data_IF_649063282239
#
_entry.id   IF_649063282239
#
_cell.length_a   1.000
_cell.length_b   1.000
_cell.length_c   1.000
_cell.angle_alpha   90.00
_cell.angle_beta   90.00
_cell.angle_gamma   90.00
#
_symmetry.space_group_name_H-M   'P 1'
#
loop_
_entity.id
_entity.type
_entity.pdbx_description
1 polymer ?
#
# COMPACT_ATOMS: atom_id res chain seq x y z
N UNK A 1 -14.81 8.53 7.67
CA UNK A 1 -14.67 7.76 6.29
C UNK A 1 -14.10 6.80 6.64
N UNK A 2 -14.93 5.59 6.12
CA UNK A 2 -15.00 4.17 6.12
C UNK A 2 -14.05 3.48 5.13
N UNK A 3 -13.37 3.08 5.36
CA UNK A 3 -12.09 2.52 4.33
C UNK A 3 -13.21 1.47 3.56
N UNK A 4 -12.85 0.75 2.30
CA UNK A 4 -13.56 -0.24 1.97
C UNK A 4 -13.01 -1.54 2.54
N UNK A 5 -11.29 -1.10 2.98
CA UNK A 5 -10.63 -2.38 3.28
C UNK A 5 -10.43 -2.14 4.78
N UNK A 6 -10.49 -2.66 5.35
CA UNK A 6 -9.75 -3.09 6.60
C UNK A 6 -8.17 -3.19 6.91
N UNK A 7 -7.50 -2.53 8.22
CA UNK A 7 -6.44 -2.75 8.54
C UNK A 7 -6.02 -4.29 8.45
N UNK A 8 -6.96 -5.20 8.35
CA UNK A 8 -6.10 -6.53 8.98
C UNK A 8 -6.26 -7.44 7.37
N UNK A 9 -7.65 -6.66 6.64
CA UNK A 9 -7.48 -7.24 5.57
C UNK A 9 -6.49 -6.77 4.59
N UNK A 10 -5.69 -5.58 4.53
CA UNK A 10 -4.48 -4.85 3.87
C UNK A 10 -3.42 -5.83 4.30
N UNK A 11 -3.06 -6.04 5.31
CA UNK A 11 -1.99 -6.85 6.56
C UNK A 11 -2.08 -8.31 5.68
N UNK A 12 -3.00 -8.86 5.79
CA UNK A 12 -3.65 -10.23 5.29
C UNK A 12 -3.13 -10.35 3.48
N UNK A 13 -3.63 -9.20 2.67
CA UNK A 13 -3.33 -9.02 1.29
C UNK A 13 -1.04 -9.22 0.99
N UNK A 14 -1.25 -8.27 1.78
CA UNK A 14 0.81 -8.09 2.02
C UNK A 14 0.96 -9.42 2.49
N UNK A 15 0.92 -10.13 3.32
CA UNK A 15 1.42 -11.59 3.34
C UNK A 15 1.23 -11.88 2.50
N UNK A 16 0.00 -12.47 1.82
CA UNK A 16 -0.26 -13.24 0.71
C UNK A 16 0.61 -12.98 -0.68
N UNK A 17 0.64 -11.70 -0.81
CA UNK A 17 1.83 -11.10 -1.96
C UNK A 17 3.19 -11.38 -1.29
N UNK A 18 3.60 -11.19 -0.68
CA UNK A 18 5.14 -11.64 0.25
C UNK A 18 5.06 -13.24 -0.21
N UNK A 19 5.05 -13.77 0.18
CA UNK A 19 4.67 -15.30 0.07
C UNK A 19 5.03 -15.49 -1.75
N UNK A 20 4.19 -15.35 -2.57
CA UNK A 20 3.97 -15.13 -4.52
C UNK A 20 5.46 -14.61 -4.65
N UNK A 21 5.77 -13.56 -3.98
CA UNK A 21 7.17 -12.85 -4.48
C UNK A 21 8.34 -13.01 -4.11
N UNK A 22 8.24 -14.46 -2.82
CA UNK A 22 8.77 -15.22 -2.49
C UNK A 22 9.58 -16.38 -3.38
N UNK A 23 7.75 -16.75 -3.62
CA UNK A 23 7.86 -18.50 -4.67
C UNK A 23 8.66 -17.31 -6.10
N UNK A 24 8.38 -16.79 -6.75
CA UNK A 24 8.62 -16.23 -7.38
C UNK A 24 9.92 -15.67 -7.63
N UNK A 25 10.85 -15.44 -6.28
CA UNK A 25 12.42 -14.96 -6.39
C UNK A 25 12.90 -16.16 -6.51
N UNK A 26 12.58 -17.43 -5.94
CA UNK A 26 13.21 -18.90 -5.90
C UNK A 26 13.20 -19.62 -7.65
N UNK A 27 12.45 -18.81 -8.03
CA UNK A 27 12.37 -19.15 -9.83
C UNK A 27 13.68 -19.09 -10.27
N UNK A 28 14.63 -19.63 -10.61
CA UNK A 28 16.12 -19.10 -10.96
C UNK A 28 16.12 -19.49 -12.51
N UNK A 29 14.87 -19.58 -13.37
CA UNK A 29 14.59 -19.32 -14.59
C UNK A 29 14.66 -18.30 -15.30
N UNK A 30 15.97 -17.61 -15.66
CA UNK A 30 15.59 -16.24 -16.30
C UNK A 30 14.44 -15.70 -16.94
N UNK A 31 13.64 -16.71 -17.55
CA UNK A 31 12.66 -16.26 -18.59
C UNK A 31 11.46 -16.46 -17.56
N UNK A 32 11.24 -16.34 -16.11
CA UNK A 32 10.06 -17.00 -15.31
C UNK A 32 9.66 -15.27 -15.06
N UNK A 33 8.36 -15.14 -15.90
CA UNK A 33 7.65 -14.09 -15.60
C UNK A 33 6.96 -13.18 -14.69
N UNK A 34 7.06 -14.87 -13.25
CA UNK A 34 6.59 -14.45 -12.49
C UNK A 34 7.18 -13.41 -11.38
N UNK A 35 8.22 -13.43 -11.71
CA UNK A 35 8.87 -11.94 -10.80
C UNK A 35 8.40 -10.89 -10.81
N UNK A 36 8.03 -10.28 -12.69
CA UNK A 36 7.27 -9.40 -12.67
C UNK A 36 6.02 -9.20 -12.82
N UNK A 37 5.33 -10.01 -12.36
CA UNK A 37 3.56 -10.40 -12.32
C UNK A 37 3.46 -10.11 -10.77
N UNK A 38 3.88 -10.30 -9.91
CA UNK A 38 3.97 -10.51 -8.49
C UNK A 38 4.07 -8.85 -8.12
N UNK A 39 5.25 -8.50 -8.74
CA UNK A 39 5.53 -7.04 -8.73
C UNK A 39 4.31 -6.23 -9.05
N UNK A 40 4.02 -5.90 -10.53
CA UNK A 40 2.59 -5.53 -10.54
C UNK A 40 1.66 -5.43 -10.34
N UNK A 41 1.16 -6.96 -9.57
CA UNK A 41 0.28 -6.89 -8.67
C UNK A 41 0.14 -6.54 -7.24
N UNK A 42 1.23 -6.12 -6.87
CA UNK A 42 1.60 -5.77 -5.59
C UNK A 42 1.76 -3.69 -5.66
N UNK A 43 1.95 -3.21 -7.00
CA UNK A 43 2.17 -1.85 -6.81
C UNK A 43 0.34 -1.75 -7.30
N UNK A 44 -0.69 -2.62 -7.96
CA UNK A 44 -1.95 -2.34 -8.54
C UNK A 44 -2.83 -2.43 -6.92
N UNK A 45 -2.31 -3.34 -6.03
CA UNK A 45 -3.15 -3.47 -4.45
C UNK A 45 -2.70 -2.34 -3.90
N UNK A 46 -1.46 -1.61 -3.99
CA UNK A 46 -1.35 -0.60 -3.20
C UNK A 46 -1.76 1.01 -3.67
N UNK A 47 -1.90 0.79 -5.21
CA UNK A 47 -2.72 2.02 -5.84
C UNK A 47 -4.36 1.86 -5.37
N UNK A 48 -5.00 0.92 -5.66
CA UNK A 48 -6.10 0.76 -4.57
C UNK A 48 -6.83 0.66 -3.51
N UNK A 49 -5.85 1.03 -2.81
CA UNK A 49 -6.38 0.85 -1.23
C UNK A 49 -5.18 2.46 -1.08
N UNK A 50 -4.61 3.07 -1.86
CA UNK A 50 -4.60 4.62 -1.32
C UNK A 50 -5.66 5.21 -2.26
N UNK A 51 -6.32 4.60 -2.87
CA UNK A 51 -7.88 5.55 -4.08
C UNK A 51 -8.85 4.70 -2.83
N UNK A 52 -8.86 3.88 -2.19
CA UNK A 52 -10.23 4.10 -1.13
C UNK A 52 -9.47 4.43 -0.01
N UNK A 53 -8.74 4.65 0.47
CA UNK A 53 -8.21 5.26 2.03
C UNK A 53 -7.34 6.65 1.74
N UNK A 54 -7.92 7.33 1.21
CA UNK A 54 -7.14 8.69 0.76
C UNK A 54 -6.57 9.93 1.89
N UNK A 55 -5.99 10.75 2.12
CA UNK A 55 -5.87 11.28 3.17
C UNK A 55 -6.69 12.33 3.44
N UNK A 56 -6.79 12.84 4.86
CA UNK A 56 -7.64 13.58 4.85
C UNK A 56 -7.79 14.90 5.06
N UNK A 57 -8.38 16.15 4.99
CA UNK A 57 -8.00 16.90 5.55
C UNK A 57 -8.52 16.99 6.99
N UNK A 58 -7.23 17.58 8.01
CA UNK A 58 -7.25 17.71 9.03
C UNK A 58 -7.49 19.12 9.53
N UNK A 59 -8.61 20.02 9.86
CA UNK A 59 -8.80 21.08 9.73
C UNK A 59 -8.16 21.54 11.50
N UNK A 60 -7.28 22.19 11.40
CA UNK A 60 -6.83 22.30 12.75
C UNK A 60 -7.73 23.80 13.48
N UNK A 61 -8.96 23.59 14.20
CA UNK A 61 -10.06 24.82 14.89
C UNK A 61 -8.52 25.20 16.29
N UNK A 62 -7.77 26.08 15.72
CA UNK A 62 -6.83 26.73 16.98
C UNK A 62 -7.15 28.02 16.73
N UNK A 63 -7.36 29.07 17.85
CA UNK A 63 -7.63 30.62 17.73
C UNK A 63 -6.67 31.39 17.15
N UNK A 64 -6.58 31.80 15.85
CA UNK A 64 -5.88 32.91 14.90
C UNK A 64 -5.24 32.47 14.22
N UNK A 65 -5.26 31.18 13.66
CA UNK A 65 -4.46 31.58 12.38
C UNK A 65 -4.96 30.80 11.10
N UNK A 66 -4.94 31.15 9.95
CA UNK A 66 -5.03 30.04 8.33
C UNK A 66 -5.74 28.85 8.49
N UNK A 67 -7.16 28.64 7.70
CA UNK A 67 -7.30 27.61 7.57
C UNK A 67 -6.76 26.69 7.02
N UNK A 68 -5.34 26.16 6.94
CA UNK A 68 -4.66 25.33 6.32
C UNK A 68 -4.61 24.23 6.46
N UNK A 69 -5.64 23.37 5.63
CA UNK A 69 -5.69 22.08 5.63
C UNK A 69 -4.48 21.63 5.59
N UNK A 70 -3.82 20.50 6.56
CA UNK A 70 -2.89 19.10 6.49
C UNK A 70 -3.56 18.34 5.76
N UNK A 71 -3.20 17.38 5.06
CA UNK A 71 -3.89 16.33 4.76
C UNK A 71 -2.93 15.36 6.03
N UNK A 72 -3.75 14.36 6.45
CA UNK A 72 -3.43 13.81 7.05
C UNK A 72 -4.34 12.38 7.36
N UNK A 73 -3.43 10.86 7.84
CA UNK A 73 -4.07 9.79 7.59
C UNK A 73 -3.71 9.34 6.28
N UNK A 74 -4.72 8.39 5.95
CA UNK A 74 -5.12 7.97 4.54
C UNK A 74 -3.65 6.42 4.43
N UNK A 75 -3.93 5.61 3.40
CA UNK A 75 -2.92 4.42 3.47
C UNK A 75 -1.61 4.64 2.70
N UNK A 76 -0.53 4.14 3.53
CA UNK A 76 0.70 4.29 3.31
C UNK A 76 1.19 3.01 2.68
N UNK A 77 1.27 3.89 1.00
CA UNK A 77 1.43 3.02 -0.08
C UNK A 77 3.04 2.26 0.17
N UNK A 78 4.22 2.78 0.85
CA UNK A 78 5.38 2.44 0.56
C UNK A 78 5.56 1.60 1.94
N UNK A 79 5.19 1.56 3.28
CA UNK A 79 5.09 0.27 4.28
C UNK A 79 4.32 -0.70 3.49
N UNK A 80 3.45 -0.42 2.80
CA UNK A 80 2.37 -2.04 2.21
C UNK A 80 4.03 -2.40 1.51
N UNK A 81 4.02 -2.13 0.33
CA UNK A 81 5.29 -2.09 -0.59
C UNK A 81 6.18 -3.37 -0.40
N UNK A 82 7.05 -2.56 0.70
CA UNK A 82 8.02 -2.63 1.73
C UNK A 82 7.47 -4.58 2.29
N UNK A 83 5.82 -4.33 2.92
CA UNK A 83 5.59 -5.72 3.37
C UNK A 83 5.19 -6.35 2.61
N UNK A 84 5.20 -6.32 1.29
CA UNK A 84 5.27 -7.48 0.31
C UNK A 84 6.84 -7.65 -0.12
N UNK A 85 7.68 -7.66 -0.06
CA UNK A 85 9.19 -8.15 0.26
C UNK A 85 9.47 -7.16 -1.02
N UNK A 86 9.00 -5.68 -1.25
CA UNK A 86 9.70 -4.95 -2.67
C UNK A 86 10.26 -4.07 -2.26
N UNK A 87 10.86 -4.51 -1.20
CA UNK A 87 11.86 -3.38 -0.53
C UNK A 87 12.61 -2.27 -1.76
N UNK A 88 12.66 -1.25 -1.54
CA UNK A 88 13.37 -0.14 -2.36
C UNK A 88 14.84 -0.41 -1.96
#
# INVERSE_FOLDING_TARGET
>A
MTTRYQKSQIEDVARILSDAVGIASDCDRVDCGCKMESLAICKDFADLFAADNPPACQAFHGPGHDSSCKLAGGFNREQFLAACGLES
#
